data_IF_487063064316
#
_entry.id   IF_487063064316
#
_cell.length_a   1.000
_cell.length_b   1.000
_cell.length_c   1.000
_cell.angle_alpha   90.00
_cell.angle_beta   90.00
_cell.angle_gamma   90.00
#
_symmetry.space_group_name_H-M   'P 1'
#
loop_
_entity.id
_entity.type
_entity.pdbx_description
1 polymer ?
#
# COMPACT_ATOMS: atom_id res chain seq x y z
N UNK A 1 -25.25 -11.95 -0.96
CA UNK A 1 -24.39 -11.23 -2.57
C UNK A 1 -24.26 -9.67 -1.78
N UNK A 2 -24.47 -9.20 -0.56
CA UNK A 2 -24.15 -8.17 -0.57
C UNK A 2 -22.57 -8.12 0.45
N UNK A 3 -21.91 -9.34 1.20
CA UNK A 3 -21.02 -9.56 1.96
C UNK A 3 -19.47 -9.03 0.89
N UNK A 4 -19.59 -10.15 -0.13
CA UNK A 4 -18.33 -10.01 -0.55
C UNK A 4 -18.09 -8.56 -1.23
N UNK A 5 -19.35 -7.68 -1.92
CA UNK A 5 -18.70 -6.48 -2.27
C UNK A 5 -18.52 -5.29 -0.99
N UNK A 6 -19.05 -5.54 0.42
CA UNK A 6 -18.29 -4.88 1.36
C UNK A 6 -17.30 -5.03 1.92
N UNK A 7 -17.25 -6.32 2.18
CA UNK A 7 -15.87 -6.79 2.52
C UNK A 7 -14.44 -6.01 1.83
N UNK A 8 -14.91 -6.36 0.49
CA UNK A 8 -13.93 -5.56 -0.26
C UNK A 8 -13.76 -4.20 -0.55
N UNK A 9 -14.95 -3.46 -0.17
CA UNK A 9 -15.58 -2.00 0.01
C UNK A 9 -14.22 -1.88 1.42
N UNK A 10 -14.25 -2.25 2.41
CA UNK A 10 -13.70 -2.58 3.56
C UNK A 10 -12.48 -2.51 3.68
N UNK A 11 -11.58 -3.92 2.69
CA UNK A 11 -10.30 -3.73 2.52
C UNK A 11 -9.35 -2.70 1.74
N UNK A 12 -10.43 -2.47 1.07
CA UNK A 12 -9.89 -1.56 -0.12
C UNK A 12 -9.78 0.43 1.19
N UNK A 13 -10.67 0.03 1.66
CA UNK A 13 -10.61 1.66 2.61
C UNK A 13 -9.61 1.00 3.78
N UNK A 14 -9.10 -0.18 4.24
CA UNK A 14 -8.04 -0.26 4.98
C UNK A 14 -7.02 -0.27 4.43
N UNK A 15 -6.46 -0.40 2.96
CA UNK A 15 -5.10 -0.25 1.78
C UNK A 15 -5.18 1.19 2.20
N UNK A 16 -6.33 2.05 1.77
CA UNK A 16 -6.27 3.65 1.72
C UNK A 16 -5.97 4.08 2.39
N UNK A 17 -6.23 4.27 4.11
CA UNK A 17 -5.96 4.21 4.93
C UNK A 17 -4.38 3.56 5.18
N UNK A 18 -3.61 2.92 5.34
CA UNK A 18 -2.39 2.22 5.02
C UNK A 18 -1.18 3.57 4.24
N UNK A 19 -1.62 3.71 2.80
CA UNK A 19 -1.25 4.24 2.23
C UNK A 19 -0.84 6.13 2.37
N UNK A 20 -2.03 5.70 3.35
CA UNK A 20 -2.14 7.57 3.39
C UNK A 20 -0.79 7.40 5.03
N UNK A 21 -0.82 6.37 5.73
CA UNK A 21 0.24 6.58 6.76
C UNK A 21 1.50 6.36 6.36
N UNK A 22 1.31 5.58 5.47
CA UNK A 22 3.09 5.36 4.64
C UNK A 22 3.25 6.95 3.89
N UNK A 23 2.50 7.52 3.18
CA UNK A 23 2.74 8.85 2.38
C UNK A 23 3.09 9.74 3.69
N UNK A 24 2.38 10.25 4.79
CA UNK A 24 2.39 11.05 5.63
C UNK A 24 3.66 11.01 6.43
N UNK A 25 4.30 9.78 6.72
CA UNK A 25 5.28 9.34 7.55
C UNK A 25 6.30 9.55 6.60
N UNK A 26 6.50 9.23 5.33
CA UNK A 26 7.53 9.54 4.88
C UNK A 26 7.53 11.09 4.02
N UNK A 27 6.69 11.94 3.97
CA UNK A 27 6.69 13.20 3.86
C UNK A 27 7.30 13.90 4.72
N UNK A 28 7.15 13.41 6.13
CA UNK A 28 7.47 13.97 7.46
C UNK A 28 8.77 13.78 7.58
N UNK A 29 9.20 12.24 6.99
CA UNK A 29 11.03 11.82 6.61
C UNK A 29 11.61 12.46 5.25
N UNK A 30 11.06 13.44 4.90
CA UNK A 30 11.41 13.43 3.28
C UNK A 30 12.29 12.14 2.44
N UNK A 31 11.46 10.90 2.61
CA UNK A 31 11.99 10.01 1.98
C UNK A 31 11.54 10.10 0.61
N UNK A 32 12.17 10.58 -0.36
CA UNK A 32 11.86 10.97 -1.73
C UNK A 32 11.51 9.89 -2.72
N UNK A 33 12.36 8.78 -2.33
CA UNK A 33 12.46 7.51 -3.14
C UNK A 33 11.57 6.88 -3.17
N UNK A 34 10.48 6.08 -1.63
CA UNK A 34 9.48 5.34 -1.28
C UNK A 34 7.91 6.62 -1.45
N UNK A 35 7.78 7.70 -1.74
CA UNK A 35 7.29 8.48 -1.93
C UNK A 35 6.69 8.12 -3.79
N UNK A 36 7.96 8.37 -4.39
CA UNK A 36 7.91 8.22 -5.99
C UNK A 36 7.08 6.73 -6.53
N UNK A 37 7.80 5.79 -5.21
CA UNK A 37 6.90 4.89 -5.48
C UNK A 37 5.46 4.52 -5.91
N UNK A 38 5.23 5.03 -4.07
CA UNK A 38 3.95 4.99 -3.35
C UNK A 38 3.01 6.00 -5.11
N UNK A 39 3.47 7.36 -5.35
CA UNK A 39 2.70 8.14 -6.04
C UNK A 39 2.45 7.78 -7.62
N UNK A 40 3.29 6.92 -8.19
CA UNK A 40 3.23 6.18 -9.31
C UNK A 40 2.15 5.30 -9.42
N UNK A 41 1.66 4.83 -8.29
CA UNK A 41 0.11 3.32 -8.19
C UNK A 41 -1.00 4.10 -7.26
N UNK A 42 -0.75 5.24 -6.41
CA UNK A 42 -1.64 5.88 -5.64
C UNK A 42 -2.13 7.13 -5.49
N UNK A 43 -2.86 7.80 -6.04
CA UNK A 43 -4.21 7.14 -5.11
C UNK A 43 -5.08 6.30 -6.25
N UNK A 44 -5.16 5.37 -5.80
CA UNK A 44 -6.38 4.23 -6.62
C UNK A 44 -7.55 4.84 -6.80
N UNK A 45 -7.75 5.43 -7.90
CA UNK A 45 -9.49 5.74 -8.20
C UNK A 45 -10.30 4.99 -7.82
N UNK A 46 -10.92 4.42 -6.96
CA UNK A 46 -11.53 2.93 -6.71
C UNK A 46 -11.03 1.40 -6.79
N UNK A 47 -11.78 0.91 -5.95
CA UNK A 47 -11.20 -0.38 -5.42
C UNK A 47 -10.66 -1.55 -6.73
N UNK A 48 -10.72 -1.29 -7.81
CA UNK A 48 -10.43 -2.12 -9.13
C UNK A 48 -8.75 -3.00 -8.03
N UNK A 49 -9.27 -4.09 -8.76
CA UNK A 49 -8.38 -5.36 -8.09
C UNK A 49 -7.11 -5.36 -8.57
N UNK A 50 -6.83 -4.90 -10.06
CA UNK A 50 -5.58 -4.44 -11.08
C UNK A 50 -5.03 -3.32 -10.09
N UNK A 51 -5.46 -2.16 -10.16
CA UNK A 51 -4.81 -0.81 -9.27
C UNK A 51 -3.81 -1.90 -8.06
N UNK A 52 -4.86 -2.42 -7.80
CA UNK A 52 -4.48 -2.90 -6.02
C UNK A 52 -3.13 -3.95 -5.97
N UNK A 53 -3.39 -4.80 -7.24
CA UNK A 53 -1.98 -5.69 -7.60
C UNK A 53 -0.87 -4.99 -7.99
N UNK A 54 -1.01 -3.71 -8.35
CA UNK A 54 -0.15 -3.00 -9.20
C UNK A 54 0.85 -2.42 -7.68
N UNK A 55 -0.34 -1.40 -6.99
CA UNK A 55 0.11 -0.97 -6.18
C UNK A 55 1.28 -1.78 -5.08
N UNK A 56 0.71 -2.87 -4.88
CA UNK A 56 1.23 -4.59 -4.35
C UNK A 56 3.11 -5.06 -4.64
N UNK A 57 2.79 -4.78 -6.15
CA UNK A 57 4.08 -4.96 -6.95
C UNK A 57 4.88 -4.06 -6.73
N UNK A 58 4.46 -2.85 -6.84
CA UNK A 58 4.80 -1.82 -6.16
C UNK A 58 5.99 -1.50 -5.10
N UNK A 59 5.08 -1.83 -4.60
CA UNK A 59 5.64 -1.87 -2.78
C UNK A 59 6.39 -2.84 -2.71
N UNK A 60 6.33 -4.00 -3.29
CA UNK A 60 7.45 -5.58 -2.80
C UNK A 60 8.30 -4.95 -4.05
N UNK A 61 8.50 -4.24 -4.52
CA UNK A 61 10.18 -3.72 -6.04
C UNK A 61 10.53 -2.58 -4.87
N UNK A 62 9.67 -1.84 -3.61
CA UNK A 62 10.10 -1.12 -2.92
C UNK A 62 11.57 -1.54 -1.96
N UNK A 63 10.15 -2.87 -1.38
CA UNK A 63 11.23 -3.39 -0.70
C UNK A 63 12.56 -4.28 -0.86
N UNK A 64 12.43 -4.54 -2.20
CA UNK A 64 13.78 -5.38 -2.61
C UNK A 64 14.62 -4.25 -3.33
N UNK A 65 14.42 -3.50 -4.04
CA UNK A 65 15.51 -2.29 -3.89
C UNK A 65 15.88 -1.22 -3.17
N UNK A 66 15.06 -1.05 -2.54
CA UNK A 66 15.48 0.07 -1.61
C UNK A 66 15.22 -0.12 0.25
N UNK A 67 15.51 -1.64 0.34
CA UNK A 67 15.30 -1.73 1.88
C UNK A 67 16.00 -1.02 2.65
N UNK A 68 16.92 -0.25 2.63
CA UNK A 68 17.75 0.92 2.88
C UNK A 68 16.81 2.15 3.34
N UNK A 69 16.13 2.73 2.52
CA UNK A 69 14.86 3.30 2.70
C UNK A 69 14.15 3.61 3.41
N UNK A 70 13.71 2.01 4.10
CA UNK A 70 12.89 1.78 4.99
C UNK A 70 13.20 1.54 6.34
N UNK A 71 12.43 1.73 7.48
CA UNK A 71 12.60 1.32 8.41
C UNK A 71 11.79 0.16 9.07
N UNK A 72 11.72 -0.28 10.16
CA UNK A 72 10.49 -1.43 10.20
C UNK A 72 9.27 -1.22 10.27
N UNK A 73 9.00 -0.31 10.53
CA UNK A 73 7.44 0.41 10.91
C UNK A 73 6.78 0.44 9.04
N UNK A 74 7.76 0.89 8.47
CA UNK A 74 7.56 1.08 7.31
C UNK A 74 7.58 -0.43 6.41
N UNK A 75 8.29 -1.21 6.71
CA UNK A 75 8.26 -2.36 6.15
C UNK A 75 6.93 -3.15 6.82
N UNK A 76 6.55 -2.98 8.35
CA UNK A 76 5.05 -3.40 8.84
C UNK A 76 4.01 -3.43 7.65
N UNK A 77 4.28 -2.08 8.09
CA UNK A 77 2.82 -0.70 6.85
C UNK A 77 3.02 -1.80 5.71
N UNK A 78 3.43 -2.19 4.84
CA UNK A 78 3.80 -2.28 3.70
C UNK A 78 3.82 -3.90 3.82
N UNK A 79 3.90 -4.80 4.79
CA UNK A 79 3.99 -5.84 4.72
C UNK A 79 1.80 -6.15 4.61
N UNK A 80 1.54 -5.32 5.92
CA UNK A 80 -0.13 -5.15 6.03
C UNK A 80 -0.85 -4.66 4.73
N UNK A 81 -0.72 -3.89 3.68
CA UNK A 81 -1.30 -3.64 2.63
C UNK A 81 -1.02 -5.09 1.71
N UNK A 82 0.18 -5.73 1.26
CA UNK A 82 0.13 -6.53 0.80
C UNK A 82 -0.67 -7.75 1.53
N UNK A 83 -0.40 -8.12 2.97
CA UNK A 83 -1.98 -9.16 2.84
C UNK A 83 -2.90 -8.93 3.32
N UNK A 84 -3.54 -7.75 3.33
CA UNK A 84 -5.01 -7.39 2.51
C UNK A 84 -5.31 -7.84 1.03
N UNK A 85 -4.29 -6.70 0.56
CA UNK A 85 -4.49 -7.37 -1.23
C UNK A 85 -4.73 -8.60 -1.82
N UNK A 86 -3.40 -9.39 -0.73
CA UNK A 86 -3.61 -10.68 -1.32
C UNK A 86 -4.51 -11.70 -0.17
N UNK A 87 -5.50 -11.29 0.10
CA UNK A 87 -6.66 -12.49 0.98
C UNK A 87 -5.81 -12.83 2.00
N UNK A 88 -4.78 -12.94 2.18
CA UNK A 88 -3.64 -14.06 3.23
C UNK A 88 -4.13 -13.29 4.65
N UNK A 89 -5.07 -13.30 5.30
CA UNK A 89 -5.92 -13.27 6.47
C UNK A 89 -5.22 -14.15 7.35
#
# INVERSE_FOLDING_TARGET
MASALEERSDAAEEIEDLCIALFDRWCERRCMVPLAYLMHTWPIAGASPQLIDRLTSTLRDLVIYHADTLDAEDRALIGRVIAIATGAS
#
